data_IF_538563993452
#
_entry.id   IF_538563993452
#
_cell.length_a   1.000
_cell.length_b   1.000
_cell.length_c   1.000
_cell.angle_alpha   90.00
_cell.angle_beta   90.00
_cell.angle_gamma   90.00
#
_symmetry.space_group_name_H-M   'P 1'
#
loop_
_entity.id
_entity.type
_entity.pdbx_description
1 polymer ?
#
# COMPACT_ATOMS: atom_id res chain seq x y z
N UNK A 1 8.61 4.58 7.21
CA UNK A 1 8.01 3.04 7.64
C UNK A 1 6.73 2.82 8.11
N UNK A 2 5.49 2.40 7.89
CA UNK A 2 4.34 2.57 8.92
C UNK A 2 4.79 1.27 9.58
N UNK A 3 4.21 2.03 11.04
CA UNK A 3 4.09 1.61 12.31
C UNK A 3 2.98 0.93 12.05
N UNK A 4 3.17 -0.82 12.38
CA UNK A 4 2.46 -1.50 12.32
C UNK A 4 2.20 -2.49 13.93
N UNK A 5 0.67 -2.24 14.19
CA UNK A 5 0.43 -3.22 15.77
C UNK A 5 0.55 -4.83 15.06
N UNK A 6 0.34 -5.58 16.34
CA UNK A 6 -0.22 -6.96 15.91
C UNK A 6 -1.47 -7.07 15.20
N UNK A 7 -2.76 -6.37 16.11
CA UNK A 7 -3.88 -5.92 15.46
C UNK A 7 -3.88 -5.90 13.84
N UNK A 8 -3.27 -4.70 13.59
CA UNK A 8 -3.19 -4.05 12.58
C UNK A 8 -2.94 -5.70 11.52
N UNK A 9 -1.78 -6.26 11.58
CA UNK A 9 -1.34 -7.19 11.19
C UNK A 9 -2.08 -8.17 11.09
N UNK A 10 -2.75 -8.55 11.68
CA UNK A 10 -4.12 -9.76 11.59
C UNK A 10 -4.99 -9.04 10.59
N UNK A 11 -5.26 -8.22 11.07
CA UNK A 11 -6.09 -7.19 9.82
C UNK A 11 -6.39 -7.36 8.71
N UNK A 12 -4.72 -6.78 8.04
CA UNK A 12 -3.89 -6.89 7.01
C UNK A 12 -3.78 -8.44 6.67
N UNK A 13 -3.69 -9.61 7.22
CA UNK A 13 -3.77 -10.37 6.53
C UNK A 13 -5.33 -11.00 6.15
N UNK A 14 -5.84 -10.88 7.34
CA UNK A 14 -7.04 -11.10 6.84
C UNK A 14 -7.81 -10.86 5.60
N UNK A 15 -7.67 -9.74 5.24
CA UNK A 15 -7.99 -8.98 4.07
C UNK A 15 -7.07 -8.58 3.13
N UNK A 16 -5.78 -9.31 2.99
CA UNK A 16 -4.76 -9.30 2.00
C UNK A 16 -5.20 -8.90 0.89
N UNK A 17 -5.57 -10.11 0.52
CA UNK A 17 -5.79 -9.88 -1.38
C UNK A 17 -6.94 -8.54 -1.62
N UNK A 18 -8.27 -8.08 -0.99
CA UNK A 18 -9.04 -7.36 -0.76
C UNK A 18 -8.19 -6.04 -1.08
N UNK A 19 -7.21 -5.81 0.28
CA UNK A 19 -6.68 -4.32 0.34
C UNK A 19 -5.33 -3.94 -1.17
N UNK A 20 -5.36 -5.16 -1.19
CA UNK A 20 -4.21 -5.08 -2.17
C UNK A 20 -4.64 -4.95 -3.45
N UNK A 21 -5.51 -5.55 -3.92
CA UNK A 21 -6.12 -4.84 -5.35
C UNK A 21 -7.22 -3.83 -4.89
N UNK A 22 -7.61 -3.27 -4.16
CA UNK A 22 -8.00 -2.02 -4.15
C UNK A 22 -6.87 -0.93 -4.00
N UNK A 23 -6.02 -1.04 -3.30
CA UNK A 23 -4.82 -0.29 -3.58
C UNK A 23 -4.31 -0.10 -4.83
N UNK A 24 -4.24 -1.23 -5.74
CA UNK A 24 -3.82 -1.47 -7.43
C UNK A 24 -4.39 -0.40 -8.04
N UNK A 25 -6.34 -0.73 -7.65
CA UNK A 25 -7.01 -0.46 -8.79
C UNK A 25 -7.05 1.40 -8.29
N UNK A 26 -6.95 2.03 -7.37
CA UNK A 26 -6.99 3.57 -7.00
C UNK A 26 -5.68 3.75 -7.53
N UNK A 27 -4.56 3.35 -7.66
CA UNK A 27 -3.43 3.65 -8.73
C UNK A 27 -3.56 3.51 -9.62
N UNK A 28 -4.46 2.66 -10.42
CA UNK A 28 -4.95 2.45 -12.03
C UNK A 28 -5.60 4.03 -12.15
N UNK A 29 -6.96 3.99 -11.35
CA UNK A 29 -7.86 5.11 -11.17
C UNK A 29 -6.61 6.71 -11.70
N UNK A 30 -6.44 6.92 -10.53
CA UNK A 30 -5.17 8.04 -10.97
C UNK A 30 -4.57 8.02 -12.00
N UNK A 31 -3.77 7.31 -12.33
CA UNK A 31 -3.15 7.31 -14.27
C UNK A 31 -4.23 7.64 -14.75
N UNK A 32 -5.73 6.82 -14.93
CA UNK A 32 -6.54 7.22 -15.78
C UNK A 32 -7.60 9.10 -16.00
N UNK A 33 -7.20 9.27 -14.64
CA UNK A 33 -7.25 10.47 -13.94
C UNK A 33 -6.51 11.98 -14.25
N UNK A 34 -5.29 11.72 -14.72
CA UNK A 34 -4.27 12.22 -15.13
C UNK A 34 -3.83 12.34 -16.57
N UNK A 35 -4.27 11.16 -18.00
CA UNK A 35 -4.62 11.53 -18.71
C UNK A 35 -5.96 11.79 -19.69
N UNK A 36 -6.84 11.81 -18.91
CA UNK A 36 -8.38 12.46 -19.41
C UNK A 36 -8.54 13.74 -19.38
N UNK A 37 -7.64 14.73 -18.04
CA UNK A 37 -7.50 15.84 -18.21
C UNK A 37 -6.51 16.44 -19.46
N UNK A 38 -5.62 15.77 -19.58
CA UNK A 38 -4.59 16.59 -21.12
C UNK A 38 -5.80 16.81 -21.92
N UNK A 39 -6.31 15.30 -21.87
CA UNK A 39 -7.35 15.80 -23.42
C UNK A 39 -7.94 16.54 -23.68
N UNK A 40 -8.79 17.02 -22.31
CA UNK A 40 -9.62 18.61 -22.11
C UNK A 40 -9.05 19.67 -22.57
N UNK A 41 -7.39 20.11 -22.36
CA UNK A 41 -6.64 20.98 -22.69
C UNK A 41 -7.11 20.89 -24.34
N UNK A 42 -6.67 20.14 -24.95
CA UNK A 42 -6.80 19.59 -26.34
C UNK A 42 -7.72 20.15 -27.03
N UNK A 43 -8.65 19.84 -26.22
CA UNK A 43 -10.59 19.84 -26.91
C UNK A 43 -9.98 21.49 -26.74
N UNK A 44 -10.50 22.17 -25.87
CA UNK A 44 -10.41 23.28 -25.78
C UNK A 44 -9.60 24.27 -26.17
N UNK A 45 -8.77 24.09 -26.31
CA UNK A 45 -7.39 24.90 -27.37
C UNK A 45 -7.95 24.73 -28.74
N UNK A 46 -8.70 23.44 -29.67
CA UNK A 46 -8.69 23.17 -30.42
C UNK A 46 -10.10 24.08 -30.98
N UNK A 47 -11.05 24.17 -29.98
CA UNK A 47 -12.32 25.55 -29.78
C UNK A 47 -11.39 26.66 -30.15
N UNK A 48 -10.71 27.13 -29.63
CA UNK A 48 -9.80 28.60 -29.51
C UNK A 48 -9.83 29.06 -31.26
N UNK A 49 -9.32 27.95 -32.07
CA UNK A 49 -8.76 28.43 -33.36
C UNK A 49 -9.74 28.17 -34.19
N UNK A 50 -11.03 27.64 -34.21
CA UNK A 50 -12.96 28.11 -34.68
C UNK A 50 -13.37 29.03 -34.52
N UNK A 51 -12.91 29.70 -33.35
CA UNK A 51 -14.09 31.04 -32.83
C UNK A 51 -12.93 32.32 -33.30
N UNK A 52 -11.88 32.24 -33.92
CA UNK A 52 -11.15 33.56 -33.90
C UNK A 52 -11.58 34.04 -35.16
N UNK A 53 -12.33 33.22 -36.03
CA UNK A 53 -12.26 33.85 -37.65
C UNK A 53 -13.69 34.35 -37.86
N UNK A 54 -14.26 34.50 -36.95
CA UNK A 54 -15.64 34.97 -37.06
C UNK A 54 -16.16 36.72 -36.57
N UNK A 55 -16.07 37.53 -37.87
CA UNK A 55 -15.96 39.52 -37.22
C UNK A 55 -17.22 39.54 -37.16
N UNK A 56 -17.11 40.24 -36.04
CA UNK A 56 -18.01 41.26 -35.40
C UNK A 56 -19.03 40.88 -34.25
N UNK A 57 -19.21 40.42 -32.72
CA UNK A 57 -19.49 41.14 -31.73
C UNK A 57 -18.65 41.50 -30.60
N UNK A 58 -18.58 42.87 -30.84
CA UNK A 58 -18.21 43.71 -29.68
C UNK A 58 -19.46 43.49 -28.68
N UNK A 59 -19.78 43.14 -27.51
CA UNK A 59 -20.19 43.04 -25.85
C UNK A 59 -19.29 42.49 -24.88
N UNK A 60 -19.47 43.29 -23.91
CA UNK A 60 -18.42 43.14 -22.86
C UNK A 60 -19.09 41.65 -21.75
N UNK A 61 -17.58 41.47 -21.92
CA UNK A 61 -17.68 40.61 -20.55
C UNK A 61 -16.07 39.94 -20.65
N UNK A 62 -15.21 40.41 -21.38
CA UNK A 62 -13.67 39.51 -21.10
C UNK A 62 -13.52 39.57 -20.23
N UNK A 63 -13.57 38.45 -19.32
CA UNK A 63 -12.42 37.82 -18.08
C UNK A 63 -11.34 37.52 -19.04
N UNK A 64 -10.54 37.63 -19.77
CA UNK A 64 -9.39 37.37 -20.63
C UNK A 64 -9.27 35.75 -20.92
N UNK A 65 -9.70 35.38 -21.88
CA UNK A 65 -9.50 34.11 -22.44
C UNK A 65 -8.10 33.54 -21.57
N UNK A 66 -6.71 34.50 -21.57
CA UNK A 66 -5.56 34.23 -21.72
C UNK A 66 -6.09 33.75 -19.83
N UNK A 67 -6.43 34.76 -18.97
CA UNK A 67 -6.46 34.13 -17.42
C UNK A 67 -7.27 33.17 -17.32
N UNK A 68 -8.64 32.79 -18.48
CA UNK A 68 -9.15 31.68 -18.43
C UNK A 68 -7.81 30.58 -18.37
N UNK A 69 -7.54 30.29 -19.04
CA UNK A 69 -5.90 29.60 -19.61
C UNK A 69 -5.18 28.97 -18.82
N UNK A 70 -4.74 30.71 -17.94
CA UNK A 70 -3.62 31.06 -17.08
C UNK A 70 -4.13 30.12 -15.98
N UNK A 71 -5.48 30.12 -15.35
CA UNK A 71 -6.27 30.24 -14.01
C UNK A 71 -6.09 28.23 -14.45
N UNK A 72 -6.48 28.07 -15.46
CA UNK A 72 -6.57 26.13 -15.99
C UNK A 72 -5.46 25.64 -15.43
N UNK A 73 -4.45 25.78 -16.31
CA UNK A 73 -2.87 25.69 -16.25
C UNK A 73 -2.65 25.21 -14.65
N UNK A 74 -3.07 26.64 -13.52
CA UNK A 74 -2.93 27.06 -12.47
C UNK A 74 -3.41 25.84 -11.60
N UNK A 75 -4.38 24.87 -11.93
CA UNK A 75 -5.52 24.43 -11.64
C UNK A 75 -4.71 22.59 -11.90
N UNK A 76 -4.67 22.77 -12.94
CA UNK A 76 -3.82 21.76 -13.74
C UNK A 76 -2.37 21.16 -12.76
N UNK A 77 -1.57 22.22 -12.62
CA UNK A 77 -0.51 22.25 -11.90
C UNK A 77 -0.64 21.51 -10.61
N UNK A 78 -1.81 22.15 -9.71
CA UNK A 78 -2.59 21.61 -8.81
C UNK A 78 -3.05 20.09 -8.61
N UNK A 79 -3.55 20.01 -9.26
CA UNK A 79 -4.23 18.81 -9.26
C UNK A 79 -2.81 17.83 -9.42
N UNK A 80 -1.88 17.70 -10.56
CA UNK A 80 -0.65 17.12 -11.05
C UNK A 80 -0.12 16.98 -9.36
N UNK A 81 0.06 17.67 -8.60
CA UNK A 81 0.93 17.88 -7.32
C UNK A 81 -0.07 16.64 -6.24
N UNK A 82 -1.22 17.15 -5.97
CA UNK A 82 -2.36 16.38 -5.50
C UNK A 82 -2.30 14.83 -5.89
N UNK A 83 -2.13 14.12 -7.05
CA UNK A 83 -2.32 13.34 -7.85
C UNK A 83 -1.05 12.57 -7.22
N UNK A 84 0.00 12.78 -7.90
CA UNK A 84 1.48 12.55 -7.64
C UNK A 84 1.94 12.06 -6.08
N UNK A 85 1.16 13.32 -5.00
CA UNK A 85 1.12 12.73 -3.60
C UNK A 85 0.23 11.33 -3.02
N UNK A 86 -1.01 11.35 -3.93
CA UNK A 86 -1.60 10.09 -3.78
C UNK A 86 -0.87 9.08 -3.90
N UNK A 87 -0.44 8.97 -5.73
CA UNK A 87 0.11 7.79 -5.82
C UNK A 87 1.41 7.66 -4.70
N UNK A 88 2.37 8.21 -4.70
CA UNK A 88 3.54 8.41 -3.45
C UNK A 88 3.07 7.76 -2.43
N UNK A 89 1.40 7.54 -1.75
CA UNK A 89 0.78 7.13 -0.72
C UNK A 89 0.45 5.97 -0.85
N UNK A 90 -0.07 5.30 -1.92
CA UNK A 90 -0.54 4.42 -2.39
C UNK A 90 0.46 3.27 -2.64
N UNK A 91 1.55 3.88 -2.98
CA UNK A 91 3.32 3.28 -3.39
C UNK A 91 3.27 2.85 -2.39
N UNK A 92 3.61 3.49 -0.94
CA UNK A 92 4.11 3.22 0.05
C UNK A 92 3.16 2.40 0.87
N UNK A 93 1.81 2.30 0.73
CA UNK A 93 0.56 1.39 1.19
C UNK A 93 1.32 -0.19 0.70
N UNK A 94 1.64 -0.27 -0.79
CA UNK A 94 1.40 -1.29 -1.35
C UNK A 94 3.13 -2.00 -0.85
N UNK A 95 4.07 -1.25 -0.46
CA UNK A 95 5.58 -1.33 -0.30
C UNK A 95 5.57 -2.31 1.22
N UNK A 96 4.52 -1.76 1.77
CA UNK A 96 4.24 -1.89 3.39
C UNK A 96 3.34 -3.56 3.01
N UNK A 97 2.25 -3.53 2.19
CA UNK A 97 1.57 -5.11 2.30
C UNK A 97 2.74 -6.20 2.01
N UNK A 98 3.01 -5.61 0.52
CA UNK A 98 4.11 -6.47 0.25
C UNK A 98 5.20 -7.14 1.33
N UNK A 99 5.79 -5.96 2.43
CA UNK A 99 6.80 -6.63 3.14
C UNK A 99 6.22 -7.35 4.15
N UNK A 100 4.99 -6.99 4.62
CA UNK A 100 4.20 -7.81 5.87
C UNK A 100 3.93 -9.35 4.68
N UNK A 101 3.55 -9.21 3.82
CA UNK A 101 3.40 -10.66 3.35
C UNK A 101 4.49 -11.12 3.10
N UNK A 102 6.10 -11.14 2.62
CA UNK A 102 7.22 -11.50 2.76
C UNK A 102 7.15 -12.29 3.80
N UNK A 103 7.17 -11.19 5.51
CA UNK A 103 7.26 -11.62 6.98
C UNK A 103 6.68 -12.80 6.83
N UNK A 104 4.95 -12.83 6.33
CA UNK A 104 4.50 -14.23 6.90
C UNK A 104 4.81 -14.91 6.04
N UNK A 105 4.88 -15.45 4.88
CA UNK A 105 5.80 -16.46 4.13
C UNK A 105 6.57 -16.62 4.79
N UNK A 106 7.57 -15.87 5.46
CA UNK A 106 9.12 -16.35 6.01
C UNK A 106 9.10 -17.02 7.08
N UNK A 107 8.06 -17.33 7.92
CA UNK A 107 7.58 -17.77 9.35
C UNK A 107 8.01 -19.60 9.18
N UNK A 108 8.27 -19.81 10.46
CA UNK A 108 8.60 -21.44 10.32
C UNK A 108 7.24 -22.00 10.09
N UNK A 109 7.17 -23.48 9.28
CA UNK A 109 6.05 -24.04 9.26
C UNK A 109 4.93 -24.03 9.85
N UNK A 110 5.04 -24.31 11.41
CA UNK A 110 4.07 -24.65 12.28
C UNK A 110 3.02 -22.99 12.50
N UNK A 111 4.28 -22.10 12.34
CA UNK A 111 3.49 -20.91 12.63
C UNK A 111 2.98 -20.57 11.19
N UNK A 112 3.60 -20.87 10.39
CA UNK A 112 2.54 -20.27 8.62
C UNK A 112 1.40 -20.88 8.87
N UNK A 113 1.61 -22.35 9.07
CA UNK A 113 0.18 -23.24 8.74
C UNK A 113 -1.17 -22.46 9.97
N UNK A 114 -0.56 -22.46 11.08
CA UNK A 114 -1.64 -21.83 12.29
C UNK A 114 -1.97 -20.38 11.77
N UNK A 115 -1.43 -19.51 11.36
CA UNK A 115 -1.46 -18.37 10.70
C UNK A 115 -2.46 -18.47 9.49
N UNK A 116 -1.97 -19.25 8.53
CA UNK A 116 -2.47 -18.92 7.26
C UNK A 116 -4.53 -19.25 7.70
N UNK A 117 -4.69 -20.80 8.14
CA UNK A 117 -5.59 -21.42 8.62
C UNK A 117 -6.45 -20.53 9.32
N UNK A 118 -6.29 -19.66 10.46
CA UNK A 118 -6.72 -18.90 11.52
C UNK A 118 -7.28 -17.41 10.23
N UNK A 119 -6.50 -16.92 9.88
CA UNK A 119 -6.44 -15.59 9.63
C UNK A 119 -6.36 -15.46 8.08
N UNK A 120 -5.62 -16.03 7.16
CA UNK A 120 -5.74 -16.07 5.55
C UNK A 120 -7.01 -16.71 5.31
N UNK A 121 -7.26 -17.58 5.73
CA UNK A 121 -8.53 -18.70 5.38
C UNK A 121 -9.37 -18.59 6.40
N UNK A 122 -9.55 -18.06 7.44
CA UNK A 122 -10.68 -17.23 8.48
C UNK A 122 -11.25 -18.63 8.95
N UNK A 123 -11.09 -19.25 9.22
CA UNK A 123 -11.11 -20.45 9.97
C UNK A 123 -11.11 -20.60 11.15
N UNK A 124 -12.75 -21.04 11.75
CA UNK A 124 -12.81 -20.82 13.15
C UNK A 124 -11.61 -21.15 14.47
N UNK A 125 -11.09 -20.38 15.06
CA UNK A 125 -10.02 -20.97 15.85
C UNK A 125 -9.95 -21.99 16.77
N UNK A 126 -11.58 -22.98 17.37
CA UNK A 126 -11.35 -23.69 17.78
C UNK A 126 -11.37 -25.27 16.71
N UNK A 127 -11.65 -25.02 16.06
CA UNK A 127 -11.49 -26.23 14.90
C UNK A 127 -10.04 -26.30 14.70
N UNK A 128 -9.28 -25.03 14.65
CA UNK A 128 -7.79 -25.07 14.44
C UNK A 128 -7.38 -25.64 15.37
N UNK A 129 -7.24 -25.02 16.67
CA UNK A 129 -7.02 -25.74 17.95
C UNK A 129 -7.20 -27.19 18.21
N UNK A 130 -8.62 -27.81 17.82
CA UNK A 130 -8.75 -29.21 18.01
C UNK A 130 -7.75 -29.93 17.06
N UNK A 131 -8.30 -29.14 15.12
CA UNK A 131 -7.20 -30.02 14.71
C UNK A 131 -5.40 -30.08 14.95
N UNK A 132 -4.99 -29.07 15.53
CA UNK A 132 -3.60 -29.16 15.59
C UNK A 132 -3.02 -30.05 16.81
N UNK A 133 -3.86 -30.93 17.90
CA UNK A 133 -3.89 -31.25 18.89
C UNK A 133 -2.38 -30.92 19.93
N UNK A 134 -2.66 -29.98 20.17
CA UNK A 134 -1.70 -29.16 21.14
C UNK A 134 -2.62 -29.01 22.20
N UNK A 135 -1.98 -28.66 23.38
CA UNK A 135 -2.68 -27.72 24.60
C UNK A 135 -3.29 -26.30 24.43
N UNK A 136 -4.12 -25.75 24.82
CA UNK A 136 -5.18 -24.73 24.52
C UNK A 136 -3.75 -23.96 24.41
N UNK A 137 -2.62 -23.87 25.88
CA UNK A 137 -1.72 -22.99 26.02
C UNK A 137 -0.90 -22.98 25.34
N UNK A 138 -0.52 -23.89 24.92
CA UNK A 138 0.74 -24.40 23.41
C UNK A 138 0.21 -23.89 22.10
N UNK A 139 -1.23 -23.73 21.96
CA UNK A 139 -1.67 -23.92 20.64
C UNK A 139 -1.76 -21.70 20.68
N UNK A 140 -1.93 -21.25 21.41
CA UNK A 140 -2.47 -20.10 21.57
C UNK A 140 -0.65 -19.01 21.64
N UNK A 141 -0.12 -19.65 22.42
CA UNK A 141 1.76 -19.32 22.16
C UNK A 141 2.38 -19.44 20.85
N UNK A 142 1.75 -20.86 20.28
CA UNK A 142 2.21 -20.62 18.69
C UNK A 142 1.60 -19.99 18.09
N UNK A 143 0.76 -19.65 17.66
CA UNK A 143 -0.35 -18.37 17.06
C UNK A 143 0.55 -16.87 17.30
N UNK A 144 0.50 -16.50 18.56
CA UNK A 144 1.31 -15.28 19.35
C UNK A 144 2.67 -15.04 19.14
N UNK A 145 3.78 -15.98 18.94
CA UNK A 145 4.71 -16.59 18.48
C UNK A 145 5.11 -15.90 16.88
N UNK A 146 3.88 -16.79 16.36
CA UNK A 146 3.95 -16.07 15.07
C UNK A 146 3.94 -14.57 14.35
N UNK A 147 2.70 -13.89 15.01
CA UNK A 147 2.17 -13.05 15.06
C UNK A 147 3.39 -11.94 15.46
N UNK A 148 4.04 -12.46 16.59
CA UNK A 148 5.17 -11.39 17.16
C UNK A 148 6.60 -11.75 16.00
N UNK A 149 6.63 -12.60 15.22
CA UNK A 149 7.70 -12.81 14.40
C UNK A 149 7.35 -12.21 13.41
N UNK A 150 6.52 -12.54 12.58
CA UNK A 150 6.35 -11.43 11.81
C UNK A 150 6.20 -9.45 11.92
N UNK A 151 5.87 -8.89 12.95
CA UNK A 151 6.09 -8.07 13.64
C UNK A 151 7.17 -7.55 13.52
N UNK A 152 8.15 -8.71 14.37
CA UNK A 152 9.91 -8.42 14.28
C UNK A 152 10.27 -8.01 13.06
N UNK A 153 10.21 -9.42 12.08
CA UNK A 153 10.97 -9.65 11.26
C UNK A 153 10.48 -7.95 9.97
N UNK A 154 9.14 -7.69 10.15
CA UNK A 154 8.22 -5.95 9.25
C UNK A 154 9.52 -5.18 10.35
N UNK A 155 9.57 -4.91 11.51
CA UNK A 155 10.11 -3.47 12.01
C UNK A 155 11.42 -3.63 11.98
N UNK A 156 12.28 -4.63 11.52
CA UNK A 156 13.47 -4.48 11.35
C UNK A 156 14.10 -3.87 10.33
N UNK A 157 15.19 -3.45 10.27
CA UNK A 157 15.76 -2.44 9.56
C UNK A 157 16.66 -3.31 8.05
N UNK A 158 16.36 -4.36 7.84
CA UNK A 158 16.82 -5.30 6.87
C UNK A 158 16.31 -4.94 5.58
N UNK A 159 16.12 -4.93 4.09
CA UNK A 159 15.59 -4.76 3.10
C UNK A 159 15.06 -6.25 2.43
N UNK A 160 14.15 -6.12 2.30
CA UNK A 160 12.96 -7.32 1.87
C UNK A 160 14.13 -8.54 1.08
N UNK A 161 15.06 -8.30 0.21
CA UNK A 161 15.61 -9.34 -0.36
C UNK A 161 16.66 -9.69 0.60
N UNK A 162 16.83 -9.56 1.83
CA UNK A 162 17.64 -9.94 2.71
C UNK A 162 16.86 -11.16 3.71
N UNK A 163 15.74 -10.30 4.15
CA UNK A 163 14.87 -10.93 4.38
C UNK A 163 14.41 -12.26 3.80
N UNK A 164 14.41 -12.37 2.46
CA UNK A 164 14.19 -13.94 1.25
C UNK A 164 15.23 -14.88 1.69
N UNK A 165 16.61 -13.74 1.52
CA UNK A 165 17.59 -14.88 1.31
C UNK A 165 18.11 -15.38 2.36
N UNK A 166 17.95 -15.26 4.18
CA UNK A 166 18.03 -15.64 5.13
C UNK A 166 16.72 -16.39 5.90
N UNK A 167 17.42 -17.53 6.17
CA UNK A 167 16.02 -18.11 7.37
C UNK A 167 15.94 -17.17 9.10
N UNK A 168 14.74 -17.08 9.56
CA UNK A 168 14.56 -16.01 10.19
C UNK A 168 15.31 -16.78 11.81
N UNK A 169 16.23 -17.99 11.72
CA UNK A 169 16.55 -18.33 12.91
C UNK A 169 18.13 -17.41 12.79
N UNK A 170 18.72 -17.17 11.29
CA UNK A 170 19.91 -16.21 10.50
C UNK A 170 19.46 -14.48 11.57
N UNK A 171 18.67 -13.84 11.01
CA UNK A 171 17.97 -13.26 11.30
C UNK A 171 17.67 -12.69 12.73
N UNK A 172 17.43 -13.70 13.85
CA UNK A 172 17.42 -13.92 15.21
C UNK A 172 18.62 -13.55 15.73
N UNK A 173 19.34 -14.68 15.62
CA UNK A 173 20.74 -14.66 15.99
C UNK A 173 21.79 -13.25 15.41
N UNK A 174 21.71 -12.81 14.46
CA UNK A 174 22.77 -11.41 14.30
C UNK A 174 22.03 -10.27 14.87
N UNK A 175 20.90 -10.12 15.37
CA UNK A 175 19.92 -9.09 15.98
C UNK A 175 20.68 -9.63 17.70
N UNK A 176 20.48 -10.31 17.89
CA UNK A 176 21.14 -10.85 19.22
C UNK A 176 22.52 -10.62 19.63
N UNK A 177 23.03 -10.59 18.37
CA UNK A 177 24.69 -10.39 18.44
C UNK A 177 24.92 -9.09 18.18
N UNK A 178 23.84 -8.17 17.93
CA UNK A 178 24.17 -6.59 17.68
C UNK A 178 24.01 -5.86 19.16
N UNK A 179 22.74 -6.34 19.35
CA UNK A 179 22.36 -5.80 20.62
C UNK A 179 23.04 -5.87 21.84
N UNK A 180 24.49 -7.09 21.98
CA UNK A 180 25.07 -7.44 22.99
C UNK A 180 26.32 -6.56 22.23
N UNK A 181 26.65 -6.05 21.40
CA UNK A 181 27.38 -4.89 21.10
C UNK A 181 27.35 -3.46 21.25
N UNK A 182 25.78 -3.45 21.64
CA UNK A 182 25.95 -1.65 22.30
C UNK A 182 25.71 -1.94 23.42
N UNK A 183 26.19 -1.91 24.55
CA UNK A 183 25.95 -2.78 25.78
C UNK A 183 26.75 -2.71 26.28
#
# INVERSE_FOLDING_TARGET
>A
MYELDVKDIKEILMEYKSIREQTRQQILDLYQDLHDTDVLIEVISIRKNKNSDMPGIKNGAGQDLSDIVLRHQRQLKNWYKEISYEIDILLKKEEMLHRLWICYRLLPERQYQVITEIYVQKQPWKKVEGESKESKSTFLRLVNRGLLNIKKMYDSGYPNEYLLQHSLQKITKREEDQAERME
#
